data_IF_888438232353
#
_entry.id   IF_888438232353
#
_cell.length_a   1.000
_cell.length_b   1.000
_cell.length_c   1.000
_cell.angle_alpha   90.00
_cell.angle_beta   90.00
_cell.angle_gamma   90.00
#
_symmetry.space_group_name_H-M   'P 1'
#
loop_
_entity.id
_entity.type
_entity.pdbx_description
1 polymer ?
#
# COMPACT_ATOMS: atom_id res chain seq x y z
N UNK A 1 -16.24 4.54 -38.33
CA UNK A 1 -14.79 4.32 -38.46
C UNK A 1 -14.85 2.57 -37.64
N UNK A 2 -13.75 1.63 -38.39
CA UNK A 2 -13.49 0.38 -37.55
C UNK A 2 -12.92 0.38 -36.03
N UNK A 3 -13.37 0.01 -35.54
CA UNK A 3 -12.54 -0.12 -33.77
C UNK A 3 -11.18 -1.02 -33.99
N UNK A 4 -10.11 -0.92 -33.43
CA UNK A 4 -9.00 -1.44 -34.11
C UNK A 4 -9.04 -2.55 -32.82
N UNK A 5 -8.15 -3.34 -33.80
CA UNK A 5 -8.10 -5.06 -32.58
C UNK A 5 -7.11 -4.54 -31.62
N UNK A 6 -7.62 -5.02 -30.19
CA UNK A 6 -6.69 -4.63 -29.19
C UNK A 6 -6.75 -3.48 -28.66
N UNK A 7 -7.61 -2.44 -29.03
CA UNK A 7 -7.84 -1.12 -28.58
C UNK A 7 -8.86 -1.11 -27.78
N UNK A 8 -9.46 0.21 -27.45
CA UNK A 8 -10.74 0.59 -26.92
C UNK A 8 -11.72 0.54 -28.02
N UNK A 9 -13.11 0.05 -27.69
CA UNK A 9 -14.19 -0.35 -28.36
C UNK A 9 -14.00 -1.66 -29.49
N UNK A 10 -12.96 -2.41 -29.33
CA UNK A 10 -13.03 -3.28 -29.93
C UNK A 10 -14.03 -4.34 -29.94
N UNK A 11 -14.81 -5.29 -30.48
CA UNK A 11 -15.87 -5.61 -31.08
C UNK A 11 -15.73 -6.91 -30.26
N UNK A 12 -14.94 -7.50 -29.67
CA UNK A 12 -14.76 -8.73 -28.36
C UNK A 12 -14.92 -8.29 -27.16
N UNK A 13 -14.86 -6.99 -26.84
CA UNK A 13 -15.35 -6.05 -25.72
C UNK A 13 -16.97 -6.30 -25.35
N UNK A 14 -17.67 -6.05 -26.39
CA UNK A 14 -19.01 -5.94 -26.73
C UNK A 14 -19.49 -5.03 -28.02
N UNK A 15 -20.62 -5.14 -28.31
CA UNK A 15 -21.06 -3.69 -29.42
C UNK A 15 -21.55 -2.77 -28.62
N UNK A 16 -21.31 -1.55 -29.53
CA UNK A 16 -22.45 -0.27 -29.07
C UNK A 16 -23.21 0.02 -30.49
N UNK A 17 -22.94 -1.04 -31.33
CA UNK A 17 -23.79 -0.85 -32.59
C UNK A 17 -24.50 -1.91 -33.00
N UNK A 18 -26.51 -0.92 -33.56
CA UNK A 18 -26.70 -2.42 -33.76
C UNK A 18 -26.74 -2.84 -35.47
N UNK A 19 -25.21 -2.38 -36.02
CA UNK A 19 -25.68 -3.32 -37.36
C UNK A 19 -24.23 -4.15 -37.16
N UNK A 20 -23.94 -4.43 -36.07
CA UNK A 20 -22.49 -5.47 -35.72
C UNK A 20 -22.74 -6.39 -34.83
N UNK A 21 -22.40 -7.32 -35.01
CA UNK A 21 -22.38 -8.54 -33.98
C UNK A 21 -21.03 -8.49 -32.96
N UNK A 22 -20.91 -9.00 -31.90
CA UNK A 22 -19.70 -9.37 -30.91
C UNK A 22 -19.12 -10.33 -31.11
N UNK A 23 -17.82 -10.09 -31.56
CA UNK A 23 -16.92 -11.14 -31.58
C UNK A 23 -16.48 -12.68 -30.88
N UNK A 24 -17.22 -12.20 -29.57
CA UNK A 24 -16.85 -12.72 -28.43
C UNK A 24 -18.02 -13.90 -28.25
N UNK A 25 -19.77 -13.28 -27.98
CA UNK A 25 -20.66 -13.85 -27.96
C UNK A 25 -21.85 -14.31 -28.98
N UNK A 26 -21.69 -13.59 -30.31
CA UNK A 26 -22.20 -13.34 -31.56
C UNK A 26 -22.84 -12.62 -31.65
N UNK A 27 -23.55 -12.11 -30.31
CA UNK A 27 -24.97 -11.65 -30.51
C UNK A 27 -24.74 -9.65 -30.64
N UNK A 28 -25.58 -9.62 -31.29
CA UNK A 28 -26.03 -7.94 -31.19
C UNK A 28 -26.54 -7.40 -30.56
N UNK A 29 -26.73 -5.89 -30.47
CA UNK A 29 -26.55 -5.31 -29.12
C UNK A 29 -27.54 -5.56 -28.24
N UNK A 30 -28.87 -5.90 -28.94
CA UNK A 30 -29.89 -6.48 -27.62
C UNK A 30 -29.61 -7.40 -26.73
N UNK A 31 -29.26 -8.39 -27.31
CA UNK A 31 -28.78 -9.99 -25.99
C UNK A 31 -27.73 -9.62 -26.34
N UNK A 32 -26.50 -8.78 -26.32
CA UNK A 32 -25.18 -8.91 -25.80
C UNK A 32 -24.67 -7.85 -24.64
N UNK A 33 -24.32 -8.87 -23.22
CA UNK A 33 -24.00 -8.73 -21.93
C UNK A 33 -23.32 -7.79 -21.59
N UNK A 34 -21.95 -7.86 -22.77
CA UNK A 34 -20.69 -7.26 -22.66
C UNK A 34 -19.28 -7.74 -22.26
N UNK A 35 -18.70 -7.72 -22.20
CA UNK A 35 -17.19 -8.25 -21.86
C UNK A 35 -16.38 -7.74 -21.20
N UNK A 36 -15.59 -8.33 -20.24
CA UNK A 36 -14.30 -7.83 -19.62
C UNK A 36 -13.11 -7.78 -20.58
N UNK A 37 -12.36 -6.27 -20.84
CA UNK A 37 -11.02 -6.29 -21.05
C UNK A 37 -10.04 -5.86 -19.75
N UNK A 38 -8.55 -5.88 -19.87
CA UNK A 38 -7.36 -5.39 -18.68
C UNK A 38 -7.03 -4.58 -19.49
N UNK A 39 -6.08 -3.70 -18.60
CA UNK A 39 -4.84 -2.66 -19.40
C UNK A 39 -3.61 -3.40 -18.34
N UNK A 40 -2.65 -4.08 -18.42
CA UNK A 40 -1.48 -4.11 -17.88
C UNK A 40 -0.78 -2.56 -17.80
N UNK A 41 -0.97 -2.56 -16.21
CA UNK A 41 -0.01 -1.21 -16.21
C UNK A 41 1.48 -1.84 -15.98
N UNK A 42 2.37 -0.76 -16.08
CA UNK A 42 3.60 -1.20 -16.32
C UNK A 42 4.62 -1.01 -14.84
N UNK A 43 4.25 -0.18 -13.92
CA UNK A 43 4.06 -0.15 -12.71
C UNK A 43 2.88 -0.42 -11.86
N UNK A 44 2.39 -0.39 -10.86
CA UNK A 44 1.79 -0.61 -9.56
C UNK A 44 1.50 0.58 -9.14
N UNK A 45 0.05 1.09 -9.31
CA UNK A 45 -0.43 2.18 -8.33
C UNK A 45 -1.67 2.11 -7.36
N UNK A 46 -1.78 2.93 -6.65
CA UNK A 46 -2.45 2.89 -5.26
C UNK A 46 -3.88 2.79 -5.73
N UNK A 47 -5.50 2.27 -5.36
CA UNK A 47 -6.30 2.22 -5.94
C UNK A 47 -6.43 3.16 -4.63
N UNK A 48 -7.43 4.12 -5.23
CA UNK A 48 -8.15 5.35 -4.67
C UNK A 48 -9.16 4.96 -3.41
N UNK A 49 -9.78 4.09 -3.86
CA UNK A 49 -10.94 3.79 -2.57
C UNK A 49 -10.17 2.63 -1.34
N UNK A 50 -8.82 1.94 -1.56
CA UNK A 50 -8.23 1.22 -0.67
C UNK A 50 -6.78 1.81 -0.08
N UNK A 51 -6.96 3.13 -0.32
CA UNK A 51 -5.73 3.62 -0.09
C UNK A 51 -5.46 3.58 1.59
N UNK A 52 -6.64 4.12 2.08
CA UNK A 52 -6.86 4.06 3.07
C UNK A 52 -6.81 2.96 4.09
N UNK A 53 -7.27 1.93 3.84
CA UNK A 53 -7.14 0.57 3.73
C UNK A 53 -5.64 -0.11 4.29
N UNK A 54 -4.86 0.24 3.05
CA UNK A 54 -3.53 -0.07 2.52
C UNK A 54 -2.72 0.58 3.46
N UNK A 55 -2.80 2.06 4.09
CA UNK A 55 -2.55 2.77 5.27
C UNK A 55 -2.25 1.91 6.16
N UNK A 56 -3.86 1.52 6.76
CA UNK A 56 -3.77 0.57 8.02
C UNK A 56 -2.99 -0.59 7.80
N UNK A 57 -2.99 -1.14 6.83
CA UNK A 57 -1.83 -2.44 6.69
C UNK A 57 -0.63 -2.22 7.42
N UNK A 58 0.02 -0.81 6.67
CA UNK A 58 1.52 -0.56 6.30
C UNK A 58 1.18 -0.03 8.21
N UNK A 59 0.65 0.46 8.77
CA UNK A 59 0.67 1.23 10.01
C UNK A 59 0.85 -0.10 11.04
N UNK A 60 0.56 -1.57 10.72
CA UNK A 60 0.43 -2.79 11.36
C UNK A 60 1.85 -3.59 11.31
N UNK A 61 2.11 -3.56 9.89
CA UNK A 61 3.72 -4.85 9.44
C UNK A 61 4.73 -3.67 9.67
N UNK A 62 5.98 -4.91 9.87
CA UNK A 62 7.11 -4.26 9.76
C UNK A 62 7.62 -4.06 8.49
N UNK A 63 8.20 -3.13 8.38
CA UNK A 63 8.64 -2.69 6.35
C UNK A 63 9.69 -3.40 5.80
N UNK A 64 10.05 -3.80 6.61
CA UNK A 64 11.22 -5.20 6.15
C UNK A 64 10.91 -6.41 6.14
N UNK A 65 10.65 -6.83 7.05
CA UNK A 65 9.28 -8.41 6.82
C UNK A 65 8.44 -8.76 6.26
N UNK A 66 7.79 -7.89 6.58
CA UNK A 66 6.51 -7.74 6.03
C UNK A 66 5.10 -8.48 7.38
N UNK A 67 5.97 -9.11 8.34
CA UNK A 67 5.09 -9.67 9.69
C UNK A 67 4.21 -8.59 10.34
N UNK A 68 3.31 -9.20 10.81
CA UNK A 68 2.71 -7.71 11.85
C UNK A 68 3.39 -7.34 12.86
N UNK A 69 3.55 -6.33 13.54
CA UNK A 69 4.08 -5.76 15.28
C UNK A 69 3.62 -6.42 16.08
N UNK A 70 3.38 -7.78 16.71
CA UNK A 70 2.67 -8.33 17.30
C UNK A 70 3.66 -9.49 17.94
N UNK A 71 3.81 -9.25 19.58
CA UNK A 71 4.60 -10.76 20.00
C UNK A 71 3.78 -11.86 19.53
N UNK A 72 4.55 -13.25 19.64
CA UNK A 72 3.19 -14.26 19.50
C UNK A 72 2.08 -13.99 20.46
N UNK A 73 2.62 -13.58 21.96
CA UNK A 73 1.62 -13.79 22.85
C UNK A 73 0.26 -12.77 22.65
N UNK A 74 0.36 -11.73 22.03
CA UNK A 74 -0.60 -10.76 21.20
C UNK A 74 -1.31 -11.44 20.33
N UNK A 75 -0.21 -11.86 19.75
CA UNK A 75 -1.15 -12.35 18.39
C UNK A 75 -2.11 -13.66 18.49
N UNK A 76 -1.75 -14.18 19.35
CA UNK A 76 -2.34 -15.13 19.96
C UNK A 76 -4.27 -14.33 20.32
N UNK A 77 -4.12 -13.29 21.37
CA UNK A 77 -5.02 -12.72 22.25
C UNK A 77 -5.81 -12.41 21.07
N UNK A 78 -5.30 -11.25 19.77
CA UNK A 78 -5.81 -11.01 19.03
C UNK A 78 -6.65 -12.03 17.89
N UNK A 79 -5.74 -13.02 17.40
CA UNK A 79 -6.74 -13.94 16.86
C UNK A 79 -7.88 -14.48 16.94
N UNK A 80 -7.91 -14.85 18.87
CA UNK A 80 -8.71 -15.33 19.63
C UNK A 80 -10.12 -14.31 19.27
N UNK A 81 -10.08 -12.92 19.48
CA UNK A 81 -11.06 -12.29 19.33
C UNK A 81 -11.30 -11.56 17.89
N UNK A 82 -10.54 -12.04 16.95
CA UNK A 82 -11.53 -12.16 15.65
C UNK A 82 -11.80 -13.40 15.07
N UNK A 83 -11.84 -14.13 15.36
CA UNK A 83 -12.57 -15.70 15.22
C UNK A 83 -13.68 -16.28 15.90
N UNK A 84 -14.22 -14.76 17.23
CA UNK A 84 -15.56 -14.72 17.61
C UNK A 84 -16.46 -15.10 16.81
N UNK A 85 -17.26 -15.45 17.08
CA UNK A 85 -18.61 -15.98 15.88
C UNK A 85 -19.72 -14.59 15.80
N UNK A 86 -20.24 -14.39 16.80
CA UNK A 86 -20.59 -12.98 17.24
C UNK A 86 -19.97 -11.81 17.02
N UNK A 87 -18.91 -11.85 15.93
CA UNK A 87 -17.76 -10.29 15.68
C UNK A 87 -18.55 -9.63 14.68
N UNK A 88 -19.43 -8.21 14.96
CA UNK A 88 -20.39 -7.94 13.98
C UNK A 88 -18.93 -6.37 13.53
N UNK A 89 -19.62 -6.12 12.40
CA UNK A 89 -18.60 -5.14 11.61
C UNK A 89 -18.19 -4.16 11.77
N UNK A 90 -19.27 -3.15 13.08
CA UNK A 90 -18.55 -2.00 14.04
C UNK A 90 -17.74 -2.25 14.85
N UNK A 91 -17.99 -3.53 15.73
CA UNK A 91 -16.90 -4.40 16.54
C UNK A 91 -15.52 -5.02 15.60
N UNK A 92 -15.86 -5.34 14.61
CA UNK A 92 -14.61 -5.71 14.04
C UNK A 92 -13.33 -4.42 13.70
N UNK A 93 -13.99 -3.42 13.02
CA UNK A 93 -13.49 -2.36 12.55
C UNK A 93 -12.61 -1.67 14.24
N UNK A 94 -13.50 -1.42 14.90
CA UNK A 94 -12.97 -0.79 16.59
C UNK A 94 -11.72 -1.90 16.66
N UNK A 95 -12.03 -3.30 16.80
CA UNK A 95 -10.56 -3.84 17.24
C UNK A 95 -9.50 -3.67 16.38
N UNK A 96 -9.58 -3.66 14.97
CA UNK A 96 -8.72 -3.33 14.10
C UNK A 96 -7.97 -1.92 14.40
N UNK A 97 -8.73 -1.16 15.24
CA UNK A 97 -8.31 -0.12 15.65
C UNK A 97 -7.52 0.00 16.45
N UNK A 98 -7.83 -0.59 17.56
CA UNK A 98 -7.27 -1.01 18.87
C UNK A 98 -5.72 -1.63 18.41
N UNK A 99 -5.34 -2.49 17.32
CA UNK A 99 -4.48 -2.97 17.07
C UNK A 99 -3.10 -2.19 16.53
N UNK A 100 -3.91 -1.28 16.01
CA UNK A 100 -3.32 0.00 15.28
C UNK A 100 -2.25 0.18 15.61
N UNK A 101 -3.58 0.80 16.71
CA UNK A 101 -2.64 1.46 17.85
C UNK A 101 -1.94 0.83 19.00
N UNK A 102 -1.67 -0.42 19.05
CA UNK A 102 -0.67 -1.28 19.47
C UNK A 102 0.21 -0.80 18.82
N UNK A 103 0.00 -1.57 17.39
CA UNK A 103 1.50 -1.51 16.65
C UNK A 103 1.98 -0.36 16.37
N UNK A 104 1.05 0.56 16.29
CA UNK A 104 2.09 2.11 16.54
C UNK A 104 2.95 2.32 17.30
N UNK A 105 2.81 2.01 19.04
CA UNK A 105 4.03 1.92 19.84
C UNK A 105 5.16 1.10 19.90
N UNK A 106 5.19 0.52 18.73
CA UNK A 106 6.25 -0.58 18.96
C UNK A 106 7.22 -0.29 18.18
N UNK A 107 8.64 0.27 18.46
CA UNK A 107 9.51 0.78 17.69
C UNK A 107 10.28 -0.16 16.42
N UNK A 108 10.28 -1.65 17.28
CA UNK A 108 11.00 -2.67 17.10
C UNK A 108 10.50 -3.75 16.66
N UNK A 109 10.41 -4.69 15.62
CA UNK A 109 10.26 -5.60 15.05
C UNK A 109 9.84 -6.62 16.17
N UNK A 110 9.51 -7.80 16.53
CA UNK A 110 9.90 -8.77 17.35
C UNK A 110 10.17 -9.79 16.64
N UNK A 111 10.00 -9.94 15.30
CA UNK A 111 10.40 -11.27 14.22
C UNK A 111 11.87 -10.81 13.72
N UNK A 112 12.10 -9.71 13.48
CA UNK A 112 13.07 -9.08 12.67
C UNK A 112 14.25 -8.22 13.34
N UNK A 113 13.85 -7.99 14.58
CA UNK A 113 14.55 -6.56 15.64
C UNK A 113 14.37 -5.47 14.98
N UNK A 114 13.47 -5.27 13.30
CA UNK A 114 14.00 -4.26 12.76
C UNK A 114 13.48 -2.99 13.32
N UNK A 115 13.74 -1.71 13.14
CA UNK A 115 13.18 -0.25 13.69
C UNK A 115 12.26 0.06 12.96
N UNK A 116 11.17 0.39 13.62
CA UNK A 116 9.82 0.45 13.01
C UNK A 116 8.80 2.09 13.22
N UNK A 117 9.39 2.87 12.77
CA UNK A 117 8.79 4.27 12.61
C UNK A 117 7.32 4.63 12.67
N UNK A 118 6.85 5.66 12.51
CA UNK A 118 5.32 5.96 12.19
C UNK A 118 5.13 6.30 10.44
N UNK A 119 3.98 5.24 10.06
CA UNK A 119 3.62 5.92 8.49
C UNK A 119 2.63 6.64 8.86
N UNK A 120 2.54 7.73 8.08
CA UNK A 120 1.92 8.89 7.59
C UNK A 120 1.25 9.02 6.31
N UNK A 121 0.54 9.56 6.00
CA UNK A 121 -0.41 10.55 4.55
C UNK A 121 -0.09 11.39 4.53
N UNK A 122 0.60 11.67 3.31
CA UNK A 122 0.52 13.12 2.69
C UNK A 122 0.08 13.57 1.66
N UNK A 123 -0.14 14.58 1.15
CA UNK A 123 -0.59 15.22 0.33
C UNK A 123 -0.56 14.50 -1.28
N UNK A 124 -1.57 13.54 -1.80
CA UNK A 124 -1.45 13.36 -3.13
C UNK A 124 -1.44 11.81 -2.97
N UNK A 125 -2.17 11.52 -2.23
CA UNK A 125 -2.03 9.93 -2.36
C UNK A 125 -0.20 9.18 -1.90
N UNK A 126 -0.07 10.43 -1.27
CA UNK A 126 1.82 9.34 -1.09
C UNK A 126 1.80 9.02 0.33
N UNK A 127 2.39 8.08 0.99
CA UNK A 127 2.71 7.34 2.44
C UNK A 127 4.39 7.43 2.57
N UNK A 128 4.85 8.02 3.72
CA UNK A 128 6.00 7.77 3.95
C UNK A 128 6.14 7.61 5.69
N UNK A 129 7.33 6.52 5.42
CA UNK A 129 7.63 5.54 6.76
C UNK A 129 8.67 6.82 7.23
N UNK A 130 8.28 7.28 8.81
CA UNK A 130 9.41 7.97 9.40
C UNK A 130 10.09 7.13 10.18
N UNK A 131 11.14 6.67 10.00
CA UNK A 131 12.13 5.27 10.67
C UNK A 131 12.36 6.03 11.77
N UNK A 132 13.31 7.05 11.54
CA UNK A 132 14.29 7.68 12.58
C UNK A 132 13.50 8.87 13.42
N UNK A 133 11.80 9.00 13.57
CA UNK A 133 11.62 10.46 14.18
C UNK A 133 11.58 10.05 15.49
N UNK A 134 11.75 8.90 16.21
CA UNK A 134 11.58 8.67 17.61
C UNK A 134 13.03 8.98 18.41
N UNK A 135 12.83 9.84 19.25
CA UNK A 135 13.53 10.65 20.15
C UNK A 135 14.95 10.01 20.76
N UNK A 136 14.81 8.86 20.61
CA UNK A 136 15.67 7.90 21.79
C UNK A 136 16.73 7.32 21.44
N UNK A 137 17.07 7.38 19.79
CA UNK A 137 18.20 6.85 19.69
C UNK A 137 19.18 7.67 18.16
N UNK A 138 19.94 8.92 18.63
CA UNK A 138 20.44 9.61 18.34
C UNK A 138 21.24 9.17 16.85
N UNK A 139 21.98 7.82 17.25
CA UNK A 139 23.21 7.09 16.58
C UNK A 139 22.21 6.77 15.41
N UNK A 140 21.54 6.08 15.32
CA UNK A 140 20.86 5.52 13.92
C UNK A 140 20.19 6.66 13.10
N UNK A 141 19.73 7.57 13.61
CA UNK A 141 19.69 8.94 12.66
C UNK A 141 20.90 9.49 12.32
N UNK A 142 21.59 9.75 13.09
CA UNK A 142 23.17 10.20 12.40
C UNK A 142 23.97 9.33 11.60
N UNK A 143 23.41 8.47 11.65
CA UNK A 143 24.45 6.88 11.04
C UNK A 143 23.52 7.49 9.39
N UNK A 144 21.99 7.47 9.43
CA UNK A 144 21.08 8.03 8.22
C UNK A 144 21.96 8.88 7.49
N UNK A 145 21.83 9.93 8.67
CA UNK A 145 22.19 11.67 7.66
C UNK A 145 23.78 11.16 7.17
N UNK A 146 24.68 10.80 7.49
CA UNK A 146 26.05 10.10 7.51
C UNK A 146 25.93 9.65 6.05
N UNK A 147 24.88 9.12 5.65
CA UNK A 147 24.61 8.60 4.11
C UNK A 147 25.10 9.74 3.02
N UNK A 148 24.75 10.62 3.45
CA UNK A 148 24.33 11.36 2.59
C UNK A 148 25.47 12.47 2.16
N UNK A 149 26.52 12.38 3.15
CA UNK A 149 27.88 12.87 2.77
C UNK A 149 28.15 13.00 1.35
N UNK A 150 28.42 11.95 0.23
CA UNK A 150 28.62 12.14 -1.01
C UNK A 150 27.57 13.13 -2.07
N UNK A 151 26.50 12.78 -1.57
CA UNK A 151 25.10 13.50 -2.18
C UNK A 151 24.85 15.39 -1.83
N UNK A 152 25.55 15.01 -0.35
CA UNK A 152 25.77 16.75 -0.20
C UNK A 152 26.88 17.51 -0.64
N UNK A 153 28.43 17.03 -1.11
CA UNK A 153 29.68 17.36 -1.70
C UNK A 153 29.24 17.77 -3.19
N UNK A 154 28.12 17.01 -4.39
CA UNK A 154 28.33 17.08 -5.12
C UNK A 154 26.74 18.59 -5.62
N UNK A 155 25.87 18.14 -4.67
CA UNK A 155 24.95 19.69 -4.18
C UNK A 155 24.58 19.79 -2.54
N UNK A 156 24.81 21.45 -2.37
CA UNK A 156 25.28 21.72 -1.63
C UNK A 156 23.96 22.13 -1.11
N UNK A 157 22.81 22.18 -2.18
CA UNK A 157 21.69 22.68 -1.58
C UNK A 157 20.69 21.27 -0.82
N UNK A 158 21.01 20.69 -1.09
CA UNK A 158 20.14 19.19 -0.06
C UNK A 158 20.77 19.57 1.36
N UNK A 159 21.76 19.99 1.54
CA UNK A 159 21.69 19.95 3.27
C UNK A 159 20.67 20.66 3.53
N UNK A 160 19.44 21.68 3.07
CA UNK A 160 18.79 22.10 4.09
C UNK A 160 17.65 21.31 3.93
N UNK A 161 17.73 19.87 3.16
CA UNK A 161 16.52 18.87 2.96
C UNK A 161 16.42 17.67 3.42
N UNK A 162 17.76 17.27 4.10
CA UNK A 162 18.13 16.18 4.60
C UNK A 162 17.91 15.80 5.49
N UNK A 163 17.30 16.72 6.72
CA UNK A 163 16.76 16.62 8.15
C UNK A 163 14.95 16.22 8.14
N UNK A 164 14.51 16.41 6.76
CA UNK A 164 13.22 15.61 6.81
C UNK A 164 13.16 14.93 5.15
N UNK A 165 14.58 13.95 5.11
CA UNK A 165 14.61 12.82 4.27
C UNK A 165 14.06 11.40 5.39
N UNK A 166 13.24 11.09 4.59
CA UNK A 166 12.32 9.73 5.02
C UNK A 166 12.15 8.65 4.12
N UNK A 167 12.07 7.44 4.65
CA UNK A 167 11.70 6.14 3.27
C UNK A 167 10.06 6.83 2.94
N UNK A 168 9.91 6.58 1.57
CA UNK A 168 8.70 6.94 0.85
C UNK A 168 8.18 5.42 0.59
N UNK A 169 6.95 5.23 1.07
CA UNK A 169 6.05 3.99 0.35
C UNK A 169 5.34 4.09 -0.92
N UNK A 170 6.39 4.09 -1.92
CA UNK A 170 5.72 4.07 -2.91
C UNK A 170 5.01 2.98 -3.57
N UNK A 171 3.99 2.72 -4.12
CA UNK A 171 3.52 1.74 -4.70
C UNK A 171 4.01 0.48 -4.83
N UNK A 172 4.94 0.74 -5.43
CA UNK A 172 5.92 -0.85 -6.15
C UNK A 172 6.48 -1.47 -4.20
N UNK A 173 7.39 -0.74 -3.69
CA UNK A 173 8.16 -0.87 -2.65
C UNK A 173 6.72 -1.21 -1.84
N UNK A 174 5.41 -0.94 -1.53
CA UNK A 174 4.54 -1.07 -0.87
C UNK A 174 3.54 -2.56 -1.61
N UNK A 175 3.44 -2.93 -2.53
CA UNK A 175 3.40 -4.16 -3.48
C UNK A 175 4.70 -5.12 -2.62
N UNK A 176 6.00 -5.30 -2.76
CA UNK A 176 6.78 -5.89 -2.47
C UNK A 176 6.55 -6.64 -1.10
N UNK A 177 6.39 -5.46 0.01
CA UNK A 177 5.52 -5.85 1.42
C UNK A 177 4.47 -6.95 1.68
N UNK A 178 3.81 -6.84 0.39
CA UNK A 178 2.32 -7.39 0.70
C UNK A 178 2.94 -8.77 -0.44
N UNK A 179 3.92 -9.04 -1.03
CA UNK A 179 4.20 -10.55 -1.77
C UNK A 179 4.48 -11.15 -0.64
#
# INVERSE_FOLDING_TARGET
>A
RQPIMHGPLDLRLGVSDKSRACKTCGHYLQDCIGHWGYIKLQLPVFHIGFFNETLSICRKICKECGLVLLTEEERAIYLKKFRRKDLHSITRKKLSKKLEELCKKKTECPACGATNGTVRKLQQMRMCHEKYRVKNKDETRDDFVAQFHNATDYNAELKAHIGKAQDDLTPLVTLGLFE
#
